data_IF_207540498890
#
_entry.id   IF_207540498890
#
_cell.length_a   1.000
_cell.length_b   1.000
_cell.length_c   1.000
_cell.angle_alpha   90.00
_cell.angle_beta   90.00
_cell.angle_gamma   90.00
#
_symmetry.space_group_name_H-M   'P 1'
#
loop_
_entity.id
_entity.type
_entity.pdbx_description
1 polymer ?
#
# COMPACT_ATOMS: atom_id res chain seq x y z
N UNK A 1 15.77 7.14 -30.39
CA UNK A 1 16.53 6.32 -30.11
C UNK A 1 17.36 6.13 -29.16
N UNK A 2 17.14 5.03 -28.42
CA UNK A 2 17.92 4.96 -26.79
C UNK A 2 19.20 5.25 -26.81
N UNK A 3 19.49 5.64 -25.59
CA UNK A 3 20.95 6.09 -25.29
C UNK A 3 21.63 4.53 -24.86
N UNK A 4 23.03 4.80 -25.30
CA UNK A 4 24.13 4.02 -24.56
C UNK A 4 23.75 3.54 -23.42
N UNK A 5 23.90 2.82 -22.63
CA UNK A 5 24.18 2.43 -21.36
C UNK A 5 25.20 3.39 -20.35
N UNK A 6 26.53 3.64 -20.93
CA UNK A 6 27.68 4.16 -21.17
C UNK A 6 27.14 5.63 -20.82
N UNK A 7 26.20 6.30 -22.49
CA UNK A 7 25.89 7.86 -22.38
C UNK A 7 24.74 7.85 -21.28
N UNK A 8 24.20 7.16 -20.50
CA UNK A 8 22.95 7.11 -19.15
C UNK A 8 24.00 7.04 -18.08
N UNK A 9 25.01 6.33 -18.00
CA UNK A 9 25.63 6.50 -16.83
C UNK A 9 26.74 7.99 -17.01
N UNK A 10 26.89 8.24 -18.00
CA UNK A 10 28.04 9.65 -18.03
C UNK A 10 27.18 10.73 -17.80
N UNK A 11 25.84 10.44 -18.16
CA UNK A 11 25.03 11.91 -17.99
C UNK A 11 24.39 12.04 -16.67
N UNK A 12 24.54 10.50 -15.71
CA UNK A 12 23.60 10.21 -14.28
C UNK A 12 25.20 11.34 -13.79
N UNK A 13 25.86 10.63 -13.93
CA UNK A 13 27.54 11.41 -13.30
C UNK A 13 27.64 12.46 -13.04
N UNK A 14 27.28 13.04 -14.50
CA UNK A 14 27.69 14.43 -14.88
C UNK A 14 26.82 15.07 -13.74
N UNK A 15 25.37 14.86 -13.73
CA UNK A 15 24.37 15.72 -13.64
C UNK A 15 24.83 15.80 -12.06
N UNK A 16 24.78 14.33 -11.30
CA UNK A 16 24.74 14.27 -9.81
C UNK A 16 26.26 15.27 -9.32
N UNK A 17 27.21 15.27 -10.41
CA UNK A 17 28.60 16.12 -9.93
C UNK A 17 27.65 17.56 -9.96
N UNK A 18 26.95 18.26 -10.98
CA UNK A 18 26.68 19.51 -11.08
C UNK A 18 26.19 19.71 -10.11
N UNK A 19 25.24 19.32 -9.51
CA UNK A 19 23.98 19.62 -8.05
C UNK A 19 24.82 19.72 -6.85
N UNK A 20 25.64 18.30 -6.82
CA UNK A 20 26.50 18.76 -5.64
C UNK A 20 27.44 19.62 -5.66
N UNK A 21 28.16 19.91 -6.38
CA UNK A 21 28.73 21.09 -7.03
C UNK A 21 28.34 22.61 -6.75
N UNK A 22 26.95 22.92 -7.46
CA UNK A 22 26.19 23.84 -6.76
C UNK A 22 25.98 24.11 -5.80
N UNK A 23 25.62 23.29 -4.96
CA UNK A 23 25.55 23.47 -3.44
C UNK A 23 26.56 23.94 -3.01
N UNK A 24 27.60 23.04 -2.56
CA UNK A 24 28.68 23.89 -2.04
C UNK A 24 29.40 24.41 -2.76
N UNK A 25 29.04 25.37 -3.79
CA UNK A 25 30.10 26.41 -4.64
C UNK A 25 31.32 26.00 -5.44
N UNK A 26 31.50 24.92 -5.51
CA UNK A 26 32.82 24.77 -6.09
C UNK A 26 32.76 23.95 -7.47
N UNK A 27 34.01 23.33 -8.68
CA UNK A 27 33.46 22.72 -9.42
C UNK A 27 33.35 21.42 -9.72
N UNK A 28 32.11 20.81 -10.30
CA UNK A 28 31.82 19.65 -10.74
C UNK A 28 32.64 18.79 -10.54
N UNK A 29 34.03 19.04 -11.23
CA UNK A 29 35.05 17.88 -11.35
C UNK A 29 35.88 17.56 -9.67
N UNK A 30 35.22 18.78 -8.72
CA UNK A 30 36.25 17.93 -7.46
C UNK A 30 34.92 16.98 -6.65
N UNK A 31 33.98 17.08 -6.75
CA UNK A 31 33.22 15.94 -6.27
C UNK A 31 33.59 14.81 -6.77
N UNK A 32 34.16 14.05 -5.58
CA UNK A 32 34.56 12.44 -5.39
C UNK A 32 33.38 11.32 -5.89
N UNK A 33 33.16 10.85 -7.03
CA UNK A 33 31.94 9.98 -7.05
C UNK A 33 31.74 8.52 -5.92
N UNK A 34 33.40 8.72 -5.53
CA UNK A 34 33.83 7.14 -5.16
C UNK A 34 33.55 7.18 -3.42
N UNK A 35 33.99 8.39 -2.75
CA UNK A 35 33.84 8.78 -1.70
C UNK A 35 32.88 8.18 -1.21
N UNK A 36 32.77 8.64 0.12
CA UNK A 36 31.49 8.32 1.11
C UNK A 36 30.31 9.21 0.90
N UNK A 37 28.92 8.58 0.85
CA UNK A 37 28.25 9.72 0.44
C UNK A 37 27.95 11.33 0.93
N UNK A 38 28.34 11.03 2.21
CA UNK A 38 28.07 11.87 3.33
C UNK A 38 29.57 12.74 3.47
N UNK A 39 30.33 12.24 3.23
CA UNK A 39 31.55 13.42 2.65
C UNK A 39 32.02 13.35 1.04
N UNK A 40 31.28 13.50 0.03
CA UNK A 40 31.83 13.38 -1.06
C UNK A 40 32.73 14.56 -1.63
N UNK A 41 33.41 15.85 -0.91
CA UNK A 41 33.95 16.58 -0.93
C UNK A 41 34.54 17.21 0.60
N UNK A 42 35.28 17.51 0.43
CA UNK A 42 35.79 18.35 2.21
C UNK A 42 35.27 19.73 2.32
N UNK A 43 34.38 20.27 1.68
CA UNK A 43 33.08 21.75 2.05
C UNK A 43 31.57 20.72 2.02
N UNK A 44 31.45 19.57 1.54
CA UNK A 44 30.48 18.77 1.92
C UNK A 44 30.41 18.92 3.70
N UNK A 45 31.08 18.50 3.68
CA UNK A 45 30.81 17.67 5.52
C UNK A 45 31.25 18.49 6.55
N UNK A 46 31.91 19.97 6.05
CA UNK A 46 31.86 21.17 6.90
C UNK A 46 30.60 21.64 7.10
N UNK A 47 29.07 21.29 5.98
CA UNK A 47 27.92 21.72 6.73
C UNK A 47 27.02 20.67 6.77
N UNK A 48 27.26 20.34 8.02
CA UNK A 48 26.66 19.28 8.75
C UNK A 48 25.15 18.99 8.88
N UNK A 49 24.34 19.93 8.06
CA UNK A 49 22.72 20.06 8.16
C UNK A 49 22.11 20.05 6.90
N UNK A 50 22.56 19.39 6.00
CA UNK A 50 22.69 19.01 4.58
C UNK A 50 21.67 17.74 4.23
N UNK A 51 20.62 17.80 3.95
CA UNK A 51 20.14 16.54 3.16
C UNK A 51 20.37 16.18 2.32
N UNK A 52 21.27 14.91 2.01
CA UNK A 52 22.37 14.14 1.04
C UNK A 52 20.98 13.86 0.01
N UNK A 53 19.78 13.29 0.72
CA UNK A 53 18.93 12.75 0.15
C UNK A 53 18.32 13.27 -0.70
N UNK A 54 17.82 14.40 -0.76
CA UNK A 54 17.08 15.42 -0.93
C UNK A 54 17.79 15.97 -2.67
N UNK A 55 19.37 16.28 -1.92
CA UNK A 55 20.06 16.35 -3.03
C UNK A 55 20.31 15.59 -4.03
N UNK A 56 20.75 14.22 -3.29
CA UNK A 56 20.20 12.95 -4.57
C UNK A 56 19.49 12.99 -5.43
N UNK A 57 17.31 12.81 -5.36
CA UNK A 57 17.03 13.07 -5.54
C UNK A 57 16.07 14.25 -6.72
N UNK A 58 17.00 15.12 -6.53
CA UNK A 58 17.48 16.63 -7.48
C UNK A 58 18.34 16.14 -8.72
N UNK A 59 19.64 15.23 -8.41
CA UNK A 59 20.76 14.64 -8.93
C UNK A 59 19.58 13.93 -10.06
N UNK A 60 18.74 12.75 -9.44
CA UNK A 60 18.11 11.83 -10.36
C UNK A 60 16.93 12.63 -11.17
N UNK A 61 15.89 13.73 -10.65
CA UNK A 61 15.27 14.52 -11.63
C UNK A 61 15.85 14.75 -12.54
N UNK A 62 17.35 15.37 -12.52
CA UNK A 62 17.74 16.41 -13.55
C UNK A 62 18.29 15.51 -15.03
N UNK A 63 19.26 14.33 -14.13
CA UNK A 63 19.41 13.40 -15.02
C UNK A 63 18.26 12.78 -16.16
N UNK A 64 17.08 12.62 -15.46
CA UNK A 64 16.45 11.73 -15.57
C UNK A 64 14.96 11.91 -16.28
N UNK A 65 14.77 13.38 -16.29
CA UNK A 65 13.94 14.12 -16.59
C UNK A 65 12.44 13.80 -15.60
N UNK A 66 12.92 12.97 -14.76
CA UNK A 66 11.77 12.37 -13.60
C UNK A 66 11.67 12.04 -12.35
N UNK A 67 11.18 12.49 -11.58
CA UNK A 67 11.31 12.32 -10.33
C UNK A 67 11.31 10.85 -9.48
N UNK A 68 12.63 10.49 -9.44
CA UNK A 68 13.42 9.02 -8.68
C UNK A 68 13.94 9.05 -7.25
N UNK A 69 12.72 8.57 -6.50
CA UNK A 69 12.64 8.72 -4.71
C UNK A 69 13.93 7.78 -4.38
N UNK A 70 14.77 8.27 -3.68
CA UNK A 70 15.78 7.87 -2.49
C UNK A 70 16.00 6.85 -1.36
N UNK A 71 14.73 6.95 -1.37
CA UNK A 71 14.38 6.10 -0.04
C UNK A 71 14.52 4.70 0.03
N UNK A 72 14.75 4.25 -1.75
CA UNK A 72 14.91 2.93 -2.10
C UNK A 72 16.70 2.44 -1.91
N UNK A 73 17.38 3.20 -1.73
CA UNK A 73 18.50 2.70 -1.14
C UNK A 73 19.13 2.23 0.31
N UNK A 74 17.84 2.26 1.02
CA UNK A 74 18.30 1.81 2.22
C UNK A 74 16.92 1.22 3.11
N UNK A 75 15.89 1.01 2.72
CA UNK A 75 14.63 0.28 3.08
C UNK A 75 15.00 -0.87 3.96
N UNK A 76 14.57 -1.29 4.98
CA UNK A 76 15.06 -2.36 6.29
C UNK A 76 14.58 -3.67 5.33
N UNK A 77 15.49 -4.54 5.94
CA UNK A 77 15.48 -5.81 6.13
C UNK A 77 13.83 -6.84 6.03
N UNK A 78 13.35 -7.33 5.07
CA UNK A 78 12.56 -8.80 5.22
C UNK A 78 13.50 -9.60 5.15
N UNK A 79 13.91 -10.22 6.29
CA UNK A 79 14.19 -11.65 5.72
C UNK A 79 15.49 -11.78 5.55
N UNK A 80 16.49 -12.12 6.20
CA UNK A 80 17.94 -12.95 6.44
C UNK A 80 19.12 -13.17 5.17
N UNK A 81 19.34 -11.78 4.42
CA UNK A 81 20.28 -12.04 3.53
C UNK A 81 21.31 -10.54 4.14
N UNK A 82 22.33 -10.61 4.02
CA UNK A 82 23.34 -9.06 4.66
C UNK A 82 22.97 -8.06 3.54
N UNK A 83 22.89 -6.92 4.58
CA UNK A 83 22.73 -5.69 4.16
C UNK A 83 24.21 -5.16 3.27
N UNK A 84 23.91 -5.03 1.73
CA UNK A 84 24.64 -4.55 1.20
C UNK A 84 24.86 -3.00 0.63
N UNK A 85 25.36 -2.43 2.14
CA UNK A 85 25.55 -0.86 2.27
C UNK A 85 26.32 -0.24 0.97
N UNK A 86 25.10 0.39 0.66
CA UNK A 86 26.27 1.38 -0.47
C UNK A 86 26.35 2.40 -0.21
N UNK A 87 27.83 2.86 0.02
CA UNK A 87 28.48 3.67 0.91
C UNK A 87 29.43 4.43 0.07
N UNK A 88 28.92 4.63 -1.73
CA UNK A 88 29.43 5.87 -2.20
C UNK A 88 28.13 6.12 -3.30
N UNK A 89 28.37 7.59 -4.00
CA UNK A 89 27.71 7.73 -4.88
C UNK A 89 27.60 7.07 -6.62
N UNK A 90 28.90 6.23 -6.34
CA UNK A 90 28.84 5.29 -7.75
C UNK A 90 27.92 4.34 -7.92
N UNK A 91 28.00 3.12 -6.64
CA UNK A 91 27.12 2.21 -6.45
C UNK A 91 25.80 2.70 -6.23
N UNK A 92 25.39 4.20 -5.63
CA UNK A 92 24.23 4.43 -5.83
C UNK A 92 23.63 4.84 -7.32
N UNK A 93 24.96 5.65 -8.28
CA UNK A 93 24.44 5.83 -9.34
C UNK A 93 24.53 3.88 -10.06
N UNK A 94 24.90 3.51 -10.26
CA UNK A 94 25.43 1.90 -11.18
C UNK A 94 23.88 1.26 -10.13
N UNK A 95 23.54 1.40 -9.27
CA UNK A 95 22.57 0.67 -8.69
C UNK A 95 21.38 1.57 -9.61
N UNK A 96 20.58 2.51 -9.61
CA UNK A 96 20.12 3.51 -9.98
C UNK A 96 19.87 3.28 -11.83
N UNK A 97 20.78 2.83 -12.00
CA UNK A 97 21.68 2.64 -13.45
C UNK A 97 21.12 0.96 -13.69
N UNK A 98 20.98 0.29 -13.03
CA UNK A 98 20.62 -1.18 -12.85
C UNK A 98 18.92 -1.23 -13.37
N UNK A 99 18.14 -0.26 -12.16
CA UNK A 99 17.01 -0.54 -11.96
C UNK A 99 16.36 0.25 -12.87
N UNK A 100 16.90 1.32 -13.39
CA UNK A 100 16.39 2.09 -14.39
C UNK A 100 16.08 0.77 -15.52
N UNK A 101 17.02 0.21 -16.32
CA UNK A 101 16.89 -0.42 -17.01
C UNK A 101 16.26 -1.87 -16.83
N UNK A 102 15.55 -2.35 -15.87
CA UNK A 102 14.60 -3.33 -15.16
C UNK A 102 13.12 -2.49 -15.40
N UNK A 103 13.38 -0.42 -15.08
CA UNK A 103 11.89 -0.44 -15.47
C UNK A 103 11.67 0.65 -16.37
N UNK A 104 11.76 0.02 -17.49
CA UNK A 104 11.60 1.05 -18.93
C UNK A 104 10.08 0.55 -18.91
N UNK A 105 9.33 2.12 -18.66
CA UNK A 105 7.67 2.24 -18.82
C UNK A 105 7.54 1.63 -20.40
N UNK A 106 6.91 0.35 -19.94
CA UNK A 106 5.99 -0.13 -21.44
C UNK A 106 5.10 0.59 -22.07
N UNK A 107 5.20 0.82 -23.59
CA UNK A 107 3.87 1.09 -24.25
C UNK A 107 2.48 0.40 -24.19
N UNK A 108 2.63 -1.02 -23.70
CA UNK A 108 1.99 -1.81 -24.48
C UNK A 108 0.89 -1.51 -22.89
N UNK A 109 -0.36 -1.62 -23.65
CA UNK A 109 -1.67 -1.37 -23.14
C UNK A 109 -2.02 -3.32 -22.46
N UNK A 110 -3.26 -3.29 -21.83
CA UNK A 110 -4.07 -4.34 -21.36
C UNK A 110 -5.22 -4.69 -22.06
N UNK A 111 -6.23 -5.18 -22.45
CA UNK A 111 -7.59 -5.56 -22.27
C UNK A 111 -8.22 -5.65 -20.96
N UNK A 112 -7.74 -6.82 -20.45
CA UNK A 112 -8.05 -7.68 -18.90
C UNK A 112 -6.71 -7.58 -18.15
N UNK A 113 -7.16 -7.10 -17.20
CA UNK A 113 -5.81 -6.67 -16.00
C UNK A 113 -5.61 -8.06 -15.20
N UNK A 114 -6.49 -9.03 -15.50
CA UNK A 114 -6.36 -10.19 -14.96
C UNK A 114 -5.21 -11.17 -16.35
N UNK A 115 -4.98 -10.74 -17.56
CA UNK A 115 -3.99 -11.16 -18.45
C UNK A 115 -2.77 -11.78 -17.48
N UNK A 116 -2.78 -13.05 -18.22
CA UNK A 116 -1.52 -13.74 -17.29
C UNK A 116 -1.23 -13.59 -15.59
N UNK A 117 -2.64 -13.23 -15.39
CA UNK A 117 -2.87 -13.76 -14.06
C UNK A 117 -2.97 -15.21 -13.26
N UNK A 118 -1.98 -15.30 -12.46
CA UNK A 118 -2.03 -16.59 -11.19
C UNK A 118 -2.62 -16.42 -9.75
N UNK A 119 -4.20 -17.03 -10.43
CA UNK A 119 -4.48 -17.03 -8.43
C UNK A 119 -3.69 -18.67 -7.92
N UNK A 120 -2.66 -18.43 -7.27
CA UNK A 120 -2.31 -20.13 -6.68
C UNK A 120 -3.18 -20.00 -5.27
N UNK A 121 -3.27 -19.32 -4.47
CA UNK A 121 -3.99 -19.48 -3.48
C UNK A 121 -5.68 -20.12 -3.77
N UNK A 122 -6.44 -21.39 -3.12
CA UNK A 122 -7.56 -21.38 -3.44
C UNK A 122 -8.36 -20.34 -3.11
N UNK A 123 -9.41 -20.14 -3.71
CA UNK A 123 -10.38 -19.11 -3.06
C UNK A 123 -11.15 -19.65 -1.66
N UNK A 124 -11.82 -18.57 -1.21
CA UNK A 124 -12.36 -18.90 -0.36
C UNK A 124 -13.95 -20.03 -0.89
N UNK A 125 -14.50 -20.47 -0.29
CA UNK A 125 -15.68 -21.20 -0.80
C UNK A 125 -16.66 -20.70 -0.15
N UNK A 126 -17.85 -19.76 -0.82
CA UNK A 126 -18.82 -18.92 0.06
C UNK A 126 -19.81 -20.04 0.12
N UNK A 127 -19.75 -20.08 1.08
CA UNK A 127 -20.61 -21.18 1.38
C UNK A 127 -21.91 -20.76 2.66
N UNK A 128 -23.22 -20.38 2.73
CA UNK A 128 -24.07 -19.42 2.87
C UNK A 128 -24.16 -19.97 4.28
N UNK A 129 -23.50 -19.83 5.82
CA UNK A 129 -23.90 -19.83 6.93
C UNK A 129 -25.21 -19.97 7.76
N UNK A 130 -25.53 -20.77 8.70
CA UNK A 130 -26.73 -20.52 8.76
C UNK A 130 -27.19 -19.28 9.86
N UNK A 131 -25.79 -19.67 10.62
CA UNK A 131 -25.34 -18.33 11.74
C UNK A 131 -24.78 -17.38 11.38
N UNK A 132 -24.86 -16.27 9.82
CA UNK A 132 -24.05 -15.52 10.03
C UNK A 132 -23.76 -14.39 11.45
N UNK A 133 -22.66 -13.92 11.28
CA UNK A 133 -21.66 -12.96 12.32
C UNK A 133 -23.34 -11.85 12.84
N UNK A 134 -22.89 -11.44 13.16
CA UNK A 134 -22.75 -9.56 13.57
C UNK A 134 -21.97 -8.90 12.65
N UNK A 135 -22.76 -7.56 12.28
CA UNK A 135 -22.44 -6.75 11.04
C UNK A 135 -21.02 -6.44 11.51
N UNK A 136 -19.98 -6.61 10.08
CA UNK A 136 -18.85 -6.33 10.55
C UNK A 136 -18.41 -4.72 9.21
N UNK A 137 -17.73 -3.91 9.21
CA UNK A 137 -17.73 -3.24 8.06
C UNK A 137 -16.44 -3.34 7.10
N UNK A 138 -15.93 -3.71 6.04
CA UNK A 138 -15.23 -3.82 5.12
C UNK A 138 -14.72 -2.40 4.81
N UNK A 139 -13.73 -2.02 4.71
CA UNK A 139 -12.68 -1.04 4.01
C UNK A 139 -12.10 -1.41 2.59
N UNK A 140 -12.07 -1.40 1.81
CA UNK A 140 -12.09 -1.79 0.13
C UNK A 140 -11.29 -1.07 -0.62
N UNK A 141 -10.01 -1.32 -1.16
CA UNK A 141 -9.74 -0.43 -1.77
C UNK A 141 -8.65 -0.84 -2.37
N UNK A 142 -8.08 0.01 -3.95
CA UNK A 142 -6.49 -0.68 -4.43
C UNK A 142 -5.51 -0.30 -3.35
N UNK A 143 -4.22 -1.43 -3.35
CA UNK A 143 -3.25 -0.36 -2.59
C UNK A 143 -2.67 0.77 -3.14
N UNK A 144 -1.97 1.35 -2.03
CA UNK A 144 -1.97 3.13 -2.39
C UNK A 144 -2.91 3.90 -2.38
N UNK A 145 -3.96 3.18 -1.93
CA UNK A 145 -4.94 4.33 -1.84
C UNK A 145 -5.39 4.55 -1.10
N UNK A 146 -4.56 4.85 0.01
CA UNK A 146 -4.52 5.60 1.20
C UNK A 146 -5.57 4.69 2.51
N UNK A 147 -5.60 3.27 2.36
CA UNK A 147 -6.41 2.77 3.04
C UNK A 147 -6.11 2.44 4.46
N UNK A 148 -4.72 2.58 4.73
CA UNK A 148 -3.80 2.63 6.34
C UNK A 148 -4.33 3.89 6.57
N UNK A 149 -3.95 4.97 6.66
CA UNK A 149 -4.57 6.48 7.11
C UNK A 149 -6.08 6.59 7.23
N UNK A 150 -6.42 5.95 6.26
CA UNK A 150 -8.13 5.65 6.23
C UNK A 150 -8.45 4.74 7.81
N UNK A 151 -7.79 4.11 8.09
CA UNK A 151 -7.93 2.80 8.84
C UNK A 151 -7.88 3.43 9.97
N UNK A 152 -6.51 3.94 10.17
CA UNK A 152 -6.37 4.56 11.44
C UNK A 152 -6.90 5.85 11.97
N UNK A 153 -7.85 6.62 10.56
CA UNK A 153 -9.24 7.47 11.54
C UNK A 153 -10.25 7.10 11.82
N UNK A 154 -10.40 5.91 11.24
CA UNK A 154 -11.53 5.32 11.36
C UNK A 154 -11.61 4.36 12.93
N UNK A 155 -10.60 4.24 13.61
CA UNK A 155 -10.03 3.42 14.70
C UNK A 155 -10.10 4.58 15.94
N UNK A 156 -9.96 6.09 15.23
CA UNK A 156 -10.28 6.92 16.19
C UNK A 156 -11.23 7.27 17.01
N UNK A 157 -12.87 6.45 16.25
CA UNK A 157 -14.03 6.36 16.68
C UNK A 157 -14.07 5.09 17.94
N UNK A 158 -14.65 5.62 18.88
CA UNK A 158 -14.76 4.35 20.55
C UNK A 158 -15.71 3.32 19.78
N UNK A 159 -16.95 3.37 18.69
CA UNK A 159 -18.07 2.69 18.18
C UNK A 159 -17.14 1.79 17.01
N UNK A 160 -15.85 1.85 16.63
CA UNK A 160 -15.42 1.42 15.68
C UNK A 160 -13.93 0.68 15.99
N UNK A 161 -13.95 -0.50 15.55
CA UNK A 161 -12.27 -1.35 15.89
C UNK A 161 -11.71 -1.26 14.45
N UNK A 162 -11.37 -0.62 14.29
CA UNK A 162 -10.92 -0.74 12.72
C UNK A 162 -8.98 -1.42 12.98
N UNK A 163 -9.16 -2.68 12.19
CA UNK A 163 -8.03 -3.75 12.51
C UNK A 163 -6.56 -3.03 11.83
N UNK A 164 -5.31 -3.58 12.07
CA UNK A 164 -4.75 -3.88 10.57
C UNK A 164 -4.99 -5.03 10.03
N UNK A 165 -4.55 -4.87 8.73
CA UNK A 165 -5.01 -5.99 7.39
C UNK A 165 -4.80 -7.63 7.84
N UNK A 166 -5.94 -7.88 8.27
CA UNK A 166 -6.13 -9.29 8.58
C UNK A 166 -5.97 -10.53 7.72
N UNK A 167 -5.67 -10.24 6.99
CA UNK A 167 -5.38 -11.14 5.57
C UNK A 167 -6.44 -12.83 5.89
N UNK A 168 -7.63 -12.64 6.65
CA UNK A 168 -8.58 -13.96 6.95
C UNK A 168 -9.59 -13.73 5.64
N UNK A 169 -9.76 -12.95 5.15
CA UNK A 169 -11.35 -13.68 3.91
C UNK A 169 -10.99 -13.95 3.36
N UNK A 170 -9.42 -14.13 2.63
CA UNK A 170 -9.56 -15.01 1.49
C UNK A 170 -9.43 -16.35 1.77
N UNK A 171 -9.43 -17.12 2.76
CA UNK A 171 -9.37 -18.86 3.54
C UNK A 171 -10.52 -18.77 4.03
N UNK A 172 -11.03 -20.51 4.31
CA UNK A 172 -11.94 -21.18 4.63
C UNK A 172 -11.97 -20.93 6.14
N UNK A 173 -10.13 -21.54 6.41
CA UNK A 173 -9.72 -22.20 7.55
C UNK A 173 -8.26 -21.29 7.76
N UNK A 174 -7.81 -21.60 9.03
CA UNK A 174 -6.50 -20.67 9.68
C UNK A 174 -5.65 -21.76 9.30
N UNK A 175 -5.70 -23.05 9.25
CA UNK A 175 -4.82 -24.24 8.47
C UNK A 175 -4.40 -24.10 7.33
N UNK A 176 -5.46 -23.92 6.39
CA UNK A 176 -5.39 -23.20 4.85
C UNK A 176 -4.79 -22.01 4.81
N UNK A 177 -4.97 -20.87 5.22
CA UNK A 177 -4.32 -19.69 5.37
C UNK A 177 -2.86 -19.86 5.93
N UNK A 178 -2.47 -20.41 6.80
CA UNK A 178 -1.01 -20.56 7.34
C UNK A 178 -0.23 -21.72 6.24
N UNK A 179 -0.84 -22.37 4.98
CA UNK A 179 -0.16 -23.52 4.45
C UNK A 179 0.60 -22.40 3.38
N UNK A 180 -0.62 -21.87 2.53
CA UNK A 180 -0.43 -20.96 2.07
C UNK A 180 0.55 -19.63 2.23
N UNK A 181 0.66 -19.19 3.07
CA UNK A 181 1.45 -17.92 3.53
C UNK A 181 2.95 -18.91 3.86
N UNK A 182 2.96 -19.81 3.66
CA UNK A 182 4.39 -20.90 4.37
C UNK A 182 4.86 -21.35 3.21
N UNK A 183 3.83 -21.47 1.65
CA UNK A 183 3.73 -21.96 0.89
C UNK A 183 4.82 -20.78 -0.67
N UNK A 184 4.05 -19.34 0.15
CA UNK A 184 4.29 -18.61 -0.62
C UNK A 184 5.10 -17.06 -0.37
N UNK A 185 5.70 -17.66 1.39
CA UNK A 185 6.90 -16.56 1.91
C UNK A 185 6.51 -15.11 2.15
N UNK A 186 4.84 -15.23 2.21
CA UNK A 186 3.73 -14.16 3.09
C UNK A 186 3.57 -14.58 4.29
N UNK A 187 4.68 -14.80 5.21
CA UNK A 187 4.84 -14.58 6.78
C UNK A 187 4.40 -13.01 7.78
N UNK A 188 4.27 -12.20 7.27
CA UNK A 188 3.87 -11.17 7.16
C UNK A 188 2.89 -10.63 7.29
N UNK A 189 1.74 -11.23 6.56
CA UNK A 189 0.53 -11.14 6.38
C UNK A 189 -0.10 -11.27 7.87
N UNK A 190 0.74 -12.29 8.62
CA UNK A 190 0.31 -12.55 10.33
C UNK A 190 0.59 -11.08 10.96
N UNK A 191 1.17 -10.18 10.95
CA UNK A 191 1.47 -8.69 11.79
C UNK A 191 -0.03 -8.23 11.80
N UNK A 192 -0.49 -8.15 11.25
CA UNK A 192 -1.82 -7.14 11.82
C UNK A 192 -2.79 -8.12 12.56
N UNK A 193 -2.87 -9.35 12.34
CA UNK A 193 -3.48 -10.48 12.77
C UNK A 193 -3.24 -10.60 14.55
N UNK A 194 -2.08 -10.91 14.34
CA UNK A 194 -1.19 -10.91 15.94
C UNK A 194 -1.71 -9.83 16.57
N UNK A 195 -1.29 -8.41 16.09
CA UNK A 195 -1.35 -7.22 16.43
C UNK A 195 -2.73 -7.32 16.99
N UNK A 196 -3.41 -7.51 16.31
CA UNK A 196 -5.34 -7.82 16.84
C UNK A 196 -5.77 -8.58 17.62
N UNK A 197 -5.11 -9.45 17.90
CA UNK A 197 -5.79 -10.83 18.80
C UNK A 197 -4.46 -10.10 20.22
N UNK A 198 -3.55 -9.32 20.11
CA UNK A 198 -3.28 -8.51 21.61
C UNK A 198 -3.81 -7.49 21.99
N UNK A 199 -4.03 -6.58 20.76
CA UNK A 199 -5.09 -5.45 21.07
C UNK A 199 -6.27 -5.89 21.63
N UNK A 200 -7.21 -6.54 21.43
CA UNK A 200 -8.39 -7.24 21.99
C UNK A 200 -8.39 -8.20 22.64
N UNK A 201 -7.22 -8.51 23.60
CA UNK A 201 -7.35 -9.14 24.45
C UNK A 201 -7.15 -10.51 24.35
N UNK A 202 -7.68 -10.93 23.37
CA UNK A 202 -7.77 -12.84 22.95
C UNK A 202 -6.65 -13.28 23.52
N UNK A 203 -5.35 -12.81 23.63
CA UNK A 203 -4.10 -12.96 24.32
C UNK A 203 -3.50 -12.58 24.45
N UNK A 204 -1.93 -13.00 24.78
CA UNK A 204 -0.63 -11.79 25.29
C UNK A 204 0.38 -11.82 24.08
N UNK A 205 1.17 -10.93 24.06
CA UNK A 205 2.55 -11.18 23.12
C UNK A 205 2.89 -12.17 23.83
N UNK A 206 3.57 -12.51 25.07
CA UNK A 206 3.76 -13.59 25.17
C UNK A 206 3.38 -15.36 24.89
N UNK A 207 1.88 -15.10 24.98
CA UNK A 207 1.13 -16.48 24.22
C UNK A 207 0.59 -16.90 23.13
N UNK A 208 1.45 -15.62 22.09
CA UNK A 208 0.52 -15.32 20.79
C UNK A 208 0.68 -16.40 19.67
N UNK A 209 2.19 -16.98 20.14
CA UNK A 209 2.62 -18.81 19.05
C UNK A 209 1.56 -19.74 19.99
N UNK A 210 1.71 -19.74 20.90
CA UNK A 210 1.20 -21.08 21.23
C UNK A 210 -0.75 -20.55 20.78
N UNK A 211 -1.48 -19.68 20.61
CA UNK A 211 -2.50 -19.42 20.77
C UNK A 211 -2.87 -19.58 19.35
N UNK A 212 -2.27 -19.19 18.17
CA UNK A 212 -2.09 -19.01 16.89
C UNK A 212 -1.69 -20.78 16.58
N UNK A 213 -0.74 -21.39 17.33
CA UNK A 213 -0.41 -22.97 16.90
C UNK A 213 -1.77 -23.56 17.47
N UNK A 214 -2.30 -23.82 18.39
CA UNK A 214 -3.80 -24.13 18.65
C UNK A 214 -4.59 -24.14 17.86
N UNK A 215 -4.96 -22.71 17.32
CA UNK A 215 -5.85 -22.28 16.32
C UNK A 215 -5.87 -23.01 14.90
N UNK A 216 -4.77 -22.97 14.56
CA UNK A 216 -4.03 -23.17 12.97
C UNK A 216 -4.16 -25.04 13.16
N UNK A 217 -4.14 -26.02 14.28
CA UNK A 217 -4.07 -27.32 14.45
C UNK A 217 -5.31 -27.55 14.58
N UNK A 218 -6.49 -26.82 15.45
CA UNK A 218 -7.26 -26.77 15.32
C UNK A 218 -8.39 -26.73 14.01
N UNK A 219 -7.58 -26.68 13.01
CA UNK A 219 -8.32 -26.05 11.55
C UNK A 219 -9.05 -25.40 11.85
N UNK A 220 -8.94 -24.36 12.69
CA UNK A 220 -10.54 -23.40 13.08
C UNK A 220 -10.84 -22.70 11.78
N UNK A 221 -12.18 -23.00 11.60
CA UNK A 221 -13.06 -22.09 10.91
C UNK A 221 -12.72 -20.70 10.52
N UNK A 222 -12.68 -20.12 9.65
CA UNK A 222 -12.64 -18.45 9.36
C UNK A 222 -14.16 -17.52 10.17
N UNK A 223 -15.05 -18.31 10.01
CA UNK A 223 -16.05 -18.42 10.41
C UNK A 223 -16.12 -17.93 12.06
N UNK A 224 -15.58 -18.55 12.44
CA UNK A 224 -15.16 -18.79 14.00
C UNK A 224 -14.03 -18.02 14.81
N UNK A 225 -12.93 -17.48 13.95
CA UNK A 225 -11.98 -16.56 14.04
C UNK A 225 -12.49 -15.08 14.19
N UNK A 226 -13.50 -14.82 13.13
CA UNK A 226 -14.25 -13.53 12.95
C UNK A 226 -15.33 -13.13 14.13
N UNK A 227 -15.46 -14.55 14.59
CA UNK A 227 -16.60 -14.58 15.40
C UNK A 227 -15.81 -14.18 17.08
N UNK A 228 -14.77 -14.62 17.01
CA UNK A 228 -14.04 -14.32 18.26
C UNK A 228 -13.26 -12.94 18.30
N UNK A 229 -13.06 -12.15 17.00
CA UNK A 229 -12.64 -10.83 16.84
C UNK A 229 -13.88 -10.12 16.87
N UNK A 230 -14.89 -10.35 16.22
CA UNK A 230 -16.23 -9.30 16.64
C UNK A 230 -17.05 -9.28 18.14
N UNK A 231 -16.61 -10.65 18.99
CA UNK A 231 -17.16 -10.58 20.24
C UNK A 231 -16.06 -10.04 21.04
N UNK A 232 -14.98 -10.39 20.57
CA UNK A 232 -13.81 -9.32 21.84
C UNK A 232 -14.09 -8.18 21.72
N UNK A 233 -13.96 -7.63 20.14
CA UNK A 233 -13.99 -5.53 20.08
C UNK A 233 -15.61 -5.22 20.57
N UNK A 234 -16.82 -6.04 20.48
CA UNK A 234 -18.15 -5.39 20.87
C UNK A 234 -17.96 -4.41 22.41
N UNK A 235 -18.50 -3.49 22.45
CA UNK A 235 -19.66 -2.98 21.26
C UNK A 235 -18.81 -2.45 20.11
N UNK A 236 -17.51 -2.38 20.07
CA UNK A 236 -17.07 -1.79 19.06
C UNK A 236 -17.83 -2.09 17.56
N UNK A 237 -17.73 -2.06 16.16
CA UNK A 237 -17.79 -2.48 15.43
C UNK A 237 -16.46 -2.62 14.97
N UNK A 238 -16.13 -4.14 13.86
CA UNK A 238 -15.02 -4.35 13.45
C UNK A 238 -14.92 -3.62 11.93
N UNK A 239 -13.93 -3.23 11.95
CA UNK A 239 -13.28 -2.96 10.34
C UNK A 239 -12.48 -3.51 9.92
N UNK A 240 -12.55 -4.58 9.31
CA UNK A 240 -10.99 -4.89 8.24
C UNK A 240 -10.99 -4.28 6.92
N UNK A 241 -9.97 -4.24 6.80
CA UNK A 241 -8.94 -3.06 5.88
C UNK A 241 -7.75 -4.17 5.33
N UNK A 242 -8.16 -4.54 4.25
CA UNK A 242 -6.96 -5.61 3.46
C UNK A 242 -7.04 -5.58 2.14
N UNK A 243 -6.52 -4.32 1.22
CA UNK A 243 -6.44 -4.34 -0.08
C UNK A 243 -6.73 -5.13 -1.02
N UNK A 244 -6.00 -6.35 -0.77
CA UNK A 244 -5.91 -7.80 -1.78
C UNK A 244 -7.27 -8.30 -1.85
N UNK A 245 -8.39 -8.02 -1.14
CA UNK A 245 -10.03 -8.63 -1.02
C UNK A 245 -10.43 -8.23 -1.97
N UNK A 246 -10.33 -6.67 -2.57
CA UNK A 246 -11.01 -5.88 -3.99
C UNK A 246 -10.47 -7.28 -5.90
N UNK A 247 -9.61 -7.81 -5.08
CA UNK A 247 -9.12 -8.54 -6.52
C UNK A 247 -9.22 -9.65 -6.94
N UNK A 248 -10.54 -10.43 -6.20
CA UNK A 248 -11.49 -11.40 -6.17
C UNK A 248 -12.76 -11.34 -5.82
N UNK A 249 -13.50 -11.70 -6.51
CA UNK A 249 -15.27 -11.77 -6.29
C UNK A 249 -15.73 -12.34 -5.37
N UNK A 250 -14.48 -13.88 -5.40
CA UNK A 250 -15.04 -14.35 -4.34
C UNK A 250 -14.60 -14.86 -3.24
N UNK A 251 -13.52 -13.72 -3.11
CA UNK A 251 -12.96 -13.19 -1.63
C UNK A 251 -14.28 -11.86 -1.20
N UNK A 252 -14.92 -11.24 -1.92
CA UNK A 252 -15.87 -9.76 -1.54
C UNK A 252 -17.02 -10.90 -1.36
N UNK A 253 -17.66 -12.19 -2.33
CA UNK A 253 -18.78 -12.92 -1.82
C UNK A 253 -18.44 -13.60 -0.56
N UNK A 254 -17.43 -14.07 0.06
CA UNK A 254 -16.93 -14.82 1.37
C UNK A 254 -17.58 -13.45 2.70
N UNK A 255 -17.38 -12.53 2.59
CA UNK A 255 -17.75 -11.34 3.49
C UNK A 255 -19.56 -11.35 3.63
N UNK A 256 -20.06 -11.60 2.63
CA UNK A 256 -21.66 -11.98 2.59
C UNK A 256 -22.05 -13.05 2.92
N UNK A 257 -21.51 -14.34 2.69
CA UNK A 257 -21.58 -15.63 3.26
C UNK A 257 -21.11 -15.47 5.02
N UNK A 258 -20.53 -14.64 5.55
CA UNK A 258 -19.92 -14.84 6.52
C UNK A 258 -20.76 -13.83 7.81
N UNK A 259 -21.43 -12.42 7.63
CA UNK A 259 -21.44 -11.19 8.05
C UNK A 259 -23.49 -11.26 7.59
N UNK A 260 -23.77 -10.62 8.63
CA UNK A 260 -25.49 -10.31 8.58
C UNK A 260 -24.76 -9.07 8.24
N UNK A 261 -25.38 -8.48 7.05
CA UNK A 261 -25.56 -7.15 6.36
C UNK A 261 -23.99 -6.58 6.52
N UNK A 262 -22.94 -7.02 6.39
CA UNK A 262 -22.18 -6.22 6.23
C UNK A 262 -22.02 -4.72 5.53
N UNK A 263 -20.99 -4.01 5.88
CA UNK A 263 -21.13 -2.68 4.75
C UNK A 263 -19.71 -2.53 4.88
N UNK A 264 -19.86 -1.78 3.23
CA UNK A 264 -18.65 -1.40 2.36
C UNK A 264 -17.79 0.18 2.50
N UNK A 265 -16.94 0.50 2.82
CA UNK A 265 -16.38 1.63 2.53
C UNK A 265 -15.64 1.46 1.37
N UNK A 266 -15.87 1.59 -0.20
CA UNK A 266 -15.00 2.02 -1.18
C UNK A 266 -14.30 3.18 -1.13
N UNK A 267 -13.04 2.53 -1.13
CA UNK A 267 -11.67 3.81 -0.86
C UNK A 267 -11.56 3.96 -2.60
N UNK A 268 -11.56 5.10 -3.17
CA UNK A 268 -10.73 5.40 -4.51
C UNK A 268 -10.21 6.53 -4.06
N UNK A 269 -8.60 6.52 -5.16
CA UNK A 269 -8.12 7.65 -5.51
C UNK A 269 -6.93 7.80 -7.13
N UNK A 270 -7.38 8.53 -7.19
CA UNK A 270 -6.50 8.86 -8.73
C UNK A 270 -6.00 7.82 -9.25
N UNK A 271 -6.27 7.24 -10.85
CA UNK A 271 -4.94 6.00 -11.13
C UNK A 271 -3.35 6.61 -11.16
N UNK A 272 -3.09 7.65 -11.52
CA UNK A 272 -2.11 8.00 -11.58
C UNK A 272 -1.13 8.03 -10.14
N UNK A 273 -2.23 8.86 -9.58
CA UNK A 273 -1.71 8.95 -8.08
C UNK A 273 -1.25 7.52 -7.04
N UNK A 274 -2.20 6.66 -7.24
CA UNK A 274 -1.61 5.12 -6.80
C UNK A 274 -0.60 4.76 -7.71
N UNK A 275 -0.57 4.82 -9.37
CA UNK A 275 0.68 4.15 -10.46
C UNK A 275 2.23 4.98 -10.13
N UNK A 276 1.84 6.42 -9.59
CA UNK A 276 2.95 6.86 -9.03
C UNK A 276 3.59 6.33 -7.60
N UNK A 277 2.82 6.11 -6.63
CA UNK A 277 2.96 5.83 -5.77
C UNK A 277 3.52 4.11 -5.10
N UNK A 278 2.97 3.35 -5.97
CA UNK A 278 3.02 2.03 -6.74
C UNK A 278 4.67 1.71 -6.85
N UNK A 279 5.21 2.81 -8.14
CA UNK A 279 6.18 2.26 -8.87
C UNK A 279 7.30 2.91 -8.02
N UNK A 280 7.15 4.43 -7.35
CA UNK A 280 7.73 5.19 -6.12
C UNK A 280 8.64 3.83 -5.16
N UNK A 281 7.17 3.36 -4.52
CA UNK A 281 7.17 2.07 -3.58
C UNK A 281 8.01 0.72 -3.79
N UNK A 282 8.10 0.85 -4.71
CA UNK A 282 8.03 -0.81 -5.18
C UNK A 282 7.94 -1.75 -5.13
N UNK A 283 6.20 -1.64 -4.98
CA UNK A 283 5.62 -2.81 -4.44
C UNK A 283 5.31 -3.89 -5.51
N UNK A 284 5.87 -4.09 -6.54
CA UNK A 284 6.02 -4.80 -7.64
C UNK A 284 7.04 -6.19 -7.53
N UNK A 285 8.03 -5.24 -6.32
CA UNK A 285 8.90 -6.80 -6.68
C UNK A 285 9.08 -7.75 -4.90
N UNK A 286 8.23 -6.32 -3.67
CA UNK A 286 8.41 -6.90 -2.58
C UNK A 286 7.21 -7.07 -1.68
N UNK A 287 5.74 -7.15 -2.02
CA UNK A 287 4.78 -7.42 -1.57
C UNK A 287 3.92 -8.35 -1.86
N UNK A 288 3.39 -7.83 -2.85
CA UNK A 288 1.91 -9.12 -3.09
C UNK A 288 2.31 -9.90 -4.13
N UNK A 289 3.80 -10.37 -4.86
CA UNK A 289 4.22 -11.31 -5.94
C UNK A 289 3.65 -11.24 -7.23
N UNK A 290 3.95 -12.57 -7.44
CA UNK A 290 2.65 -13.57 -8.72
C UNK A 290 1.33 -14.06 -7.92
N UNK A 291 1.17 -14.07 -6.92
CA UNK A 291 0.18 -15.50 -6.33
C UNK A 291 -1.13 -14.78 -6.02
N UNK A 292 -1.34 -13.42 -5.78
CA UNK A 292 -2.82 -12.90 -5.69
C UNK A 292 -3.13 -12.34 -6.88
N UNK A 293 -3.26 -12.80 -7.92
CA UNK A 293 -4.12 -12.98 -8.87
C UNK A 293 -3.60 -11.96 -10.12
N UNK A 294 -2.93 -11.05 -9.45
CA UNK A 294 -2.61 -9.85 -10.73
C UNK A 294 -1.06 -9.65 -10.93
N UNK A 295 -0.51 -9.71 -12.13
CA UNK A 295 0.76 -9.90 -12.42
C UNK A 295 1.46 -8.85 -13.47
N UNK A 296 2.29 -8.20 -13.24
CA UNK A 296 3.07 -7.87 -14.62
C UNK A 296 4.58 -7.55 -14.90
N UNK A 297 4.81 -7.84 -15.63
CA UNK A 297 6.80 -7.96 -14.89
C UNK A 297 6.62 -6.22 -15.65
N UNK A 298 6.25 -5.18 -16.25
CA UNK A 298 6.31 -3.67 -15.92
C UNK A 298 5.64 -3.59 -14.60
N UNK A 299 6.25 -2.24 -13.80
CA UNK A 299 5.84 -2.11 -12.36
C UNK A 299 4.80 -1.00 -12.47
N UNK A 300 4.93 -0.59 -13.93
CA UNK A 300 3.50 0.84 -13.57
C UNK A 300 2.35 0.07 -14.24
N UNK A 301 2.97 -0.82 -14.80
CA UNK A 301 1.55 -1.58 -15.91
C UNK A 301 1.14 -2.96 -14.99
N UNK A 302 1.86 -3.23 -13.85
CA UNK A 302 1.65 -4.12 -12.70
C UNK A 302 0.42 -3.33 -11.83
N UNK A 303 0.87 -1.96 -11.57
CA UNK A 303 -0.15 -1.45 -10.70
C UNK A 303 -1.12 -0.34 -11.43
N UNK A 304 -1.19 -0.24 -12.22
CA UNK A 304 -2.45 0.52 -13.10
C UNK A 304 -3.22 -1.31 -13.36
N UNK A 305 -2.40 -2.62 -13.58
CA UNK A 305 -3.65 -3.67 -13.56
C UNK A 305 -4.13 -3.88 -12.22
N UNK A 306 -3.31 -3.84 -10.85
CA UNK A 306 -3.51 -3.68 -9.75
C UNK A 306 -5.40 -2.76 -9.41
N UNK A 307 -4.80 -1.41 -9.67
CA UNK A 307 -5.89 -0.50 -10.16
C UNK A 307 -7.41 -0.96 -10.83
N UNK A 308 -6.64 -1.28 -11.45
CA UNK A 308 -8.22 -1.61 -12.40
C UNK A 308 -9.29 -2.85 -12.46
N UNK A 309 -8.07 -3.85 -11.50
CA UNK A 309 -8.27 -5.06 -11.35
C UNK A 309 -9.62 -4.88 -9.91
N UNK A 310 -8.86 -4.28 -8.75
CA UNK A 310 -9.70 -3.76 -7.89
C UNK A 310 -11.06 -2.91 -8.28
N UNK A 311 -10.58 -2.20 -8.98
CA UNK A 311 -11.74 -1.18 -9.44
C UNK A 311 -13.10 -1.49 -9.99
N UNK A 312 -12.65 -2.80 -11.63
CA UNK A 312 -13.62 -3.51 -11.85
C UNK A 312 -14.34 -4.85 -11.31
N UNK A 313 -13.81 -5.04 -9.64
CA UNK A 313 -14.40 -5.98 -8.98
C UNK A 313 -14.97 -4.95 -8.20
N UNK A 314 -14.69 -3.87 -7.56
CA UNK A 314 -15.82 -3.20 -7.06
C UNK A 314 -16.88 -2.52 -7.37
N UNK A 315 -16.64 -2.45 -8.65
CA UNK A 315 -18.15 -1.98 -9.25
C UNK A 315 -19.12 -2.49 -9.68
N UNK A 316 -18.74 -4.19 -9.98
CA UNK A 316 -19.32 -5.56 -9.88
C UNK A 316 -19.89 -5.54 -8.99
N UNK A 317 -19.24 -5.73 -7.76
CA UNK A 317 -19.43 -6.09 -6.38
C UNK A 317 -20.79 -5.42 -6.15
N UNK A 318 -20.26 -3.82 -6.02
CA UNK A 318 -21.83 -2.89 -5.83
C UNK A 318 -23.20 -3.01 -6.19
N UNK A 319 -22.94 -3.34 -7.62
CA UNK A 319 -24.23 -3.84 -8.14
C UNK A 319 -24.93 -4.69 -7.35
N UNK A 320 -24.17 -5.76 -6.48
CA UNK A 320 -24.82 -7.47 -6.16
C UNK A 320 -24.98 -7.10 -4.58
N UNK A 321 -25.03 -5.94 -4.13
CA UNK A 321 -25.47 -5.66 -2.96
C UNK A 321 -26.12 -4.29 -2.77
N UNK A 322 -27.46 -4.17 -1.95
CA UNK A 322 -28.38 -3.07 -1.67
C UNK A 322 -26.78 -1.76 -1.40
N UNK A 323 -27.84 -0.36 -2.30
CA UNK A 323 -26.96 0.92 -2.30
C UNK A 323 -26.30 1.35 -0.84
N UNK A 324 -27.73 0.69 -0.27
CA UNK A 324 -27.50 1.81 1.61
C UNK A 324 -25.68 0.55 2.20
N UNK A 325 -25.37 -0.48 1.56
CA UNK A 325 -24.18 -1.25 2.29
C UNK A 325 -22.72 -0.91 1.59
N UNK A 326 -22.90 0.00 0.86
CA UNK A 326 -21.68 0.47 -0.01
C UNK A 326 -21.70 2.06 0.10
N UNK A 327 -20.48 2.60 0.50
CA UNK A 327 -20.19 3.90 0.46
C UNK A 327 -19.20 4.10 -0.48
N UNK A 328 -19.05 4.78 -1.14
CA UNK A 328 -17.81 5.87 -2.11
C UNK A 328 -16.93 6.55 -1.34
N UNK A 329 -15.84 6.51 -1.15
CA UNK A 329 -14.94 7.71 -0.69
C UNK A 329 -14.02 8.03 -1.37
N UNK A 330 -13.54 9.14 -1.86
CA UNK A 330 -12.00 10.01 -2.63
C UNK A 330 -11.05 9.93 -1.75
N UNK A 331 -10.17 9.24 -2.23
CA UNK A 331 -8.89 9.60 -0.45
C UNK A 331 -8.81 11.04 -0.82
N UNK A 332 -8.61 11.54 -1.90
CA UNK A 332 -8.51 13.33 -2.27
C UNK A 332 -9.46 14.45 -1.16
N UNK A 333 -10.47 13.16 -0.87
CA UNK A 333 -11.65 13.89 0.22
C UNK A 333 -11.09 13.39 1.59
N UNK A 334 -10.76 12.61 1.83
CA UNK A 334 -10.12 12.13 2.99
C UNK A 334 -9.07 13.19 3.52
N UNK A 335 -8.22 13.60 2.84
CA UNK A 335 -7.34 14.63 3.17
C UNK A 335 -8.02 16.24 2.90
N UNK A 336 -8.37 16.38 1.81
CA UNK A 336 -9.13 17.68 1.81
C UNK A 336 -10.23 18.28 2.54
N UNK A 337 -10.99 17.35 2.89
CA UNK A 337 -11.99 17.43 3.79
C UNK A 337 -12.48 16.73 4.90
N UNK A 338 -11.67 16.43 5.93
CA UNK A 338 -11.32 14.92 6.40
C UNK A 338 -12.74 15.26 7.86
N UNK A 339 -12.88 16.22 8.27
CA UNK A 339 -14.44 16.33 9.39
C UNK A 339 -15.14 16.05 8.61
N UNK A 340 -15.35 16.57 7.24
CA UNK A 340 -17.18 16.18 6.34
C UNK A 340 -17.02 15.01 6.12
N UNK A 341 -15.78 14.04 5.63
CA UNK A 341 -15.47 12.81 5.12
C UNK A 341 -15.86 11.63 6.10
N UNK A 342 -15.31 12.07 7.46
CA UNK A 342 -15.46 11.32 8.93
C UNK A 342 -16.76 11.37 9.27
N UNK A 343 -17.63 12.49 9.08
CA UNK A 343 -18.84 12.21 9.38
C UNK A 343 -19.73 11.66 8.19
N UNK A 344 -19.35 11.77 6.97
CA UNK A 344 -20.54 10.96 6.14
C UNK A 344 -20.48 9.56 5.82
N UNK A 345 -18.77 9.39 6.35
CA UNK A 345 -18.88 7.83 7.14
C UNK A 345 -19.34 7.61 8.02
N UNK A 346 -19.39 8.15 9.11
CA UNK A 346 -20.22 7.74 10.39
C UNK A 346 -21.71 7.51 10.49
N UNK A 347 -22.46 8.68 9.52
CA UNK A 347 -24.00 8.76 8.87
C UNK A 347 -23.76 7.38 8.07
N UNK A 348 -22.97 6.94 7.12
CA UNK A 348 -23.80 5.78 6.98
C UNK A 348 -23.36 4.50 7.77
N UNK A 349 -22.10 4.57 8.44
CA UNK A 349 -22.16 3.77 9.76
C UNK A 349 -23.39 3.50 10.95
N UNK A 350 -23.99 4.56 10.41
CA UNK A 350 -25.53 5.17 11.75
C UNK A 350 -24.82 4.92 13.28
N UNK A 351 -23.41 6.01 13.53
CA UNK A 351 -22.71 6.16 14.66
C UNK A 351 -22.28 7.57 14.95
N UNK A 352 -22.31 8.10 15.98
CA UNK A 352 -21.69 9.45 16.00
C UNK A 352 -20.60 9.57 15.48
N UNK A 353 -20.39 10.91 14.87
CA UNK A 353 -18.80 11.46 14.69
C UNK A 353 -18.19 11.73 16.11
N UNK A 354 -17.08 10.88 15.66
CA UNK A 354 -15.96 12.00 16.78
C UNK A 354 -14.41 12.52 16.40
N UNK A 355 -14.24 13.59 17.19
CA UNK A 355 -13.06 14.45 16.29
C UNK A 355 -11.93 13.95 16.58
N UNK A 356 -11.63 12.97 17.52
CA UNK A 356 -10.39 11.88 17.22
C UNK A 356 -10.00 11.34 15.97
N UNK A 357 -11.38 11.16 15.18
CA UNK A 357 -11.04 10.53 13.53
C UNK A 357 -10.12 11.37 13.38
N UNK A 358 -10.28 12.92 13.06
CA UNK A 358 -8.97 13.80 12.04
C UNK A 358 -7.72 14.04 13.02
N UNK A 359 -7.55 12.93 13.86
CA UNK A 359 -6.08 13.46 14.70
C UNK A 359 -5.25 12.15 14.53
N UNK A 360 -4.87 11.22 13.46
CA UNK A 360 -4.79 10.09 13.10
C UNK A 360 -3.05 9.75 14.04
N UNK A 361 -2.42 10.67 14.36
CA UNK A 361 -1.35 10.98 14.64
C UNK A 361 -1.01 11.56 16.01
N UNK A 362 -2.30 11.31 17.15
CA UNK A 362 -2.25 11.89 18.47
C UNK A 362 -1.96 10.58 19.34
N UNK A 363 -1.98 9.30 19.07
CA UNK A 363 -1.79 7.56 19.66
C UNK A 363 -1.71 7.02 18.78
N UNK A 364 -1.12 5.67 19.63
CA UNK A 364 -0.55 4.56 18.75
C UNK A 364 -1.60 4.00 17.67
N UNK A 365 -2.69 3.52 17.40
CA UNK A 365 -3.86 3.18 16.38
C UNK A 365 -3.68 1.81 16.23
N UNK A 366 -2.24 0.97 16.79
CA UNK A 366 -2.03 0.34 15.86
C UNK A 366 -1.35 0.39 15.04
N UNK A 367 -0.54 1.66 14.64
CA UNK A 367 -0.25 1.78 13.55
C UNK A 367 1.89 1.16 13.33
N UNK A 368 2.09 0.44 14.30
CA UNK A 368 3.28 -0.39 14.61
C UNK A 368 3.19 -1.81 13.98
N UNK A 369 1.55 -2.15 13.23
CA UNK A 369 1.65 -3.11 12.61
C UNK A 369 1.90 -2.60 11.14
N UNK A 370 2.10 -3.87 10.23
CA UNK A 370 1.94 -3.59 9.04
C UNK A 370 1.20 -2.45 7.81
N UNK A 371 1.64 -2.05 6.88
CA UNK A 371 0.71 -0.77 6.61
C UNK A 371 1.27 0.25 5.49
N UNK A 372 1.01 1.60 5.73
CA UNK A 372 2.00 2.32 4.74
C UNK A 372 2.87 2.69 5.74
N UNK A 373 3.97 2.42 5.37
CA UNK A 373 5.45 2.83 6.04
C UNK A 373 5.67 4.19 6.32
N UNK A 374 4.66 5.18 5.52
CA UNK A 374 4.88 6.79 5.15
C UNK A 374 3.96 7.20 6.02
N UNK A 375 3.36 6.18 6.89
CA UNK A 375 2.39 6.70 8.16
C UNK A 375 2.83 7.53 9.02
N UNK A 376 4.34 6.62 9.61
CA UNK A 376 4.89 6.84 10.54
C UNK A 376 5.88 7.63 10.88
N UNK A 377 5.92 8.19 9.47
CA UNK A 377 7.09 9.48 9.70
C UNK A 377 6.17 10.85 9.51
N UNK A 378 4.76 10.95 9.88
CA UNK A 378 4.06 12.05 9.56
C UNK A 378 3.79 12.19 10.71
N UNK A 379 3.16 13.60 11.11
CA UNK A 379 2.98 14.40 12.36
C UNK A 379 1.24 15.04 11.76
N UNK A 380 0.90 15.17 10.62
CA UNK A 380 -0.82 15.73 10.56
C UNK A 380 -0.88 15.53 8.81
N UNK A 381 -1.83 15.84 8.87
CA UNK A 381 -2.68 15.25 7.52
C UNK A 381 -2.31 16.63 6.48
N UNK A 382 -1.84 16.09 5.37
CA UNK A 382 -1.37 16.89 4.25
C UNK A 382 -1.71 16.75 2.67
N UNK A 383 -3.06 17.58 2.64
CA UNK A 383 -4.08 17.91 1.58
C UNK A 383 -3.55 18.02 0.31
N UNK A 384 -2.23 18.62 0.55
CA UNK A 384 -1.18 18.92 -0.95
C UNK A 384 -0.76 17.51 -1.27
N UNK A 385 -1.11 16.42 -0.92
CA UNK A 385 -0.83 14.91 -1.08
C UNK A 385 -1.89 14.02 -1.86
N UNK A 386 -3.23 14.50 -1.92
CA UNK A 386 -4.26 14.39 -3.00
C UNK A 386 -3.62 14.56 -4.63
N UNK A 387 -2.83 15.80 -4.75
CA UNK A 387 -2.32 15.93 -5.69
C UNK A 387 -0.54 16.17 -6.17
N UNK A 388 -0.19 15.54 -4.87
CA UNK A 388 1.63 15.57 -5.28
C UNK A 388 1.87 14.99 -6.63
N UNK A 389 1.35 14.24 -7.02
CA UNK A 389 1.38 13.20 -8.44
C UNK A 389 2.18 14.33 -9.39
N UNK A 390 0.77 14.83 -10.09
CA UNK A 390 1.11 15.93 -10.74
C UNK A 390 1.81 16.51 -11.11
N UNK A 391 3.07 17.27 -9.78
CA UNK A 391 4.08 17.65 -10.22
C UNK A 391 5.24 16.62 -11.29
N UNK A 392 5.02 15.41 -10.99
CA UNK A 392 5.87 14.78 -11.67
C UNK A 392 5.18 13.32 -12.12
N UNK A 393 4.08 13.56 -13.06
CA UNK A 393 2.61 12.25 -13.60
C UNK A 393 4.22 11.24 -14.22
N UNK A 394 3.25 9.83 -14.13
CA UNK A 394 4.08 8.68 -14.31
C UNK A 394 4.35 9.11 -16.15
N UNK A 395 4.98 9.14 -17.00
CA UNK A 395 5.15 8.91 -18.21
C UNK A 395 4.80 7.65 -19.13
N UNK A 396 3.27 7.58 -18.79
CA UNK A 396 2.84 6.58 -19.39
C UNK A 396 1.22 7.03 -20.23
N UNK A 397 0.64 6.32 -20.75
CA UNK A 397 -0.85 5.76 -21.45
C UNK A 397 -1.71 4.95 -20.47
N UNK A 398 -2.51 5.40 -19.78
CA UNK A 398 -3.15 4.55 -19.36
C UNK A 398 -4.22 3.51 -20.54
N UNK A 399 -4.46 2.47 -19.99
CA UNK A 399 -5.13 1.50 -20.93
C UNK A 399 -6.73 2.01 -21.08
N UNK A 400 -7.46 2.20 -22.28
CA UNK A 400 -8.96 2.31 -22.41
C UNK A 400 -9.94 1.86 -21.42
N UNK A 401 -9.27 0.87 -20.82
CA UNK A 401 -10.23 0.09 -19.48
C UNK A 401 -10.08 1.35 -18.23
N UNK A 402 -8.51 1.33 -17.60
CA UNK A 402 -8.23 2.34 -16.69
C UNK A 402 -8.83 3.12 -16.89
N UNK A 403 -9.28 4.14 -17.77
CA UNK A 403 -9.29 5.53 -18.44
C UNK A 403 -11.12 5.61 -18.35
N UNK A 404 -11.72 4.43 -18.82
CA UNK A 404 -13.77 4.10 -18.52
C UNK A 404 -13.83 3.88 -17.13
N UNK A 405 -12.98 3.22 -16.62
CA UNK A 405 -13.08 2.84 -14.99
C UNK A 405 -13.18 4.34 -14.29
N UNK A 406 -11.80 5.08 -14.67
CA UNK A 406 -11.62 6.37 -13.83
C UNK A 406 -13.13 7.45 -13.94
N UNK A 407 -13.17 7.45 -15.10
CA UNK A 407 -14.12 8.25 -15.19
C UNK A 407 -15.49 8.19 -14.67
N UNK A 408 -15.57 6.69 -14.34
CA UNK A 408 -17.10 5.93 -13.43
C UNK A 408 -16.71 6.60 -12.56
N UNK A 409 -15.90 6.52 -12.03
CA UNK A 409 -15.16 7.01 -10.42
C UNK A 409 -15.06 8.68 -10.36
N UNK A 410 -15.84 9.26 -10.98
CA UNK A 410 -15.10 10.66 -11.32
C UNK A 410 -14.47 11.13 -11.26
N UNK A 411 -12.55 10.75 -11.88
CA UNK A 411 -11.85 10.99 -12.28
C UNK A 411 -11.81 11.31 -13.93
N UNK A 412 -11.92 13.15 -14.34
CA UNK A 412 -12.06 12.73 -15.71
C UNK A 412 -10.71 13.50 -16.48
N UNK A 413 -9.85 13.69 -15.79
CA UNK A 413 -8.46 14.27 -15.99
C UNK A 413 -7.30 13.06 -16.22
N UNK A 414 -7.69 11.93 -16.80
CA UNK A 414 -7.13 10.86 -17.56
C UNK A 414 -7.00 10.31 -18.66
#
# INVERSE_FOLDING_TARGET
>A
MGLTQFEAAGRLAAAARATLAGEIGVPPAEIDLDAPLDAPHPQWASRATRDWRGTLDACLKAALGRQYYVYELWSRSGGGSAVEHRTTLREVIDYVLTEMRACAISDRSFADPFEDARWEFAPPVARPTQNRLSPAVFLLSAARAGSTLTRVMLHGNPRLFAAPELFLLMWDSLAARRRDMDAHGYEWFDRGFRRTLVELGITTEAAIDDTLARLETADTPMSDVYRMLVDAAAPAILVDKTPPYALDMRVLRHAEALFSEPRYICLTRHPMAVIESWARMKFHGTLFGRHLGVWDDDPYRYAEKWWSATYRNLTEFADLVPDERALWVAFEDVLGRPEATCARICGFLDIPYDERMTRPYADDRMQDAHGDPNLRVRTELDASRADAWRANPPDMRLSPLTRDLARDLGYHDV
#
